data_IF_241782760519
#
_entry.id   IF_241782760519
#
_cell.length_a   1.000
_cell.length_b   1.000
_cell.length_c   1.000
_cell.angle_alpha   90.00
_cell.angle_beta   90.00
_cell.angle_gamma   90.00
#
_symmetry.space_group_name_H-M   'P 1'
#
loop_
_entity.id
_entity.type
_entity.pdbx_description
1 polymer ?
#
# COMPACT_ATOMS: atom_id res chain seq x y z
N UNK A 1 -0.52 0.06 6.48
CA UNK A 1 -0.25 0.55 5.31
C UNK A 1 0.57 1.41 5.83
N UNK A 2 1.47 2.24 4.61
CA UNK A 2 2.08 2.86 4.85
C UNK A 2 2.37 3.54 3.66
N UNK A 3 2.35 5.12 3.25
CA UNK A 3 2.37 6.22 2.92
C UNK A 3 3.23 7.08 2.41
N UNK A 4 4.40 7.09 1.47
CA UNK A 4 5.36 7.87 0.66
C UNK A 4 4.32 9.10 -0.16
N UNK A 5 4.55 10.31 0.26
CA UNK A 5 3.77 11.52 -0.76
C UNK A 5 5.20 11.77 -1.07
N UNK A 6 5.41 12.09 -2.42
CA UNK A 6 6.19 12.87 -2.73
C UNK A 6 7.84 12.91 -2.36
N UNK A 7 8.12 11.81 -1.42
CA UNK A 7 9.40 11.87 -0.61
C UNK A 7 10.53 11.02 -1.52
N UNK A 8 10.09 9.61 -1.91
CA UNK A 8 10.89 8.73 -2.77
C UNK A 8 11.27 9.56 -4.37
N UNK A 9 9.77 9.66 -4.56
CA UNK A 9 9.89 10.96 -6.02
C UNK A 9 9.07 11.76 -5.84
N UNK A 10 9.13 12.92 -6.25
CA UNK A 10 8.51 14.36 -6.57
C UNK A 10 7.38 14.08 -7.65
N UNK A 11 6.15 14.24 -6.84
CA UNK A 11 5.04 14.70 -7.53
C UNK A 11 4.54 13.26 -7.99
N UNK A 12 5.05 11.94 -7.16
CA UNK A 12 4.19 10.73 -6.68
C UNK A 12 4.01 10.33 -5.74
N UNK A 13 3.14 9.89 -5.19
CA UNK A 13 2.44 9.04 -3.67
C UNK A 13 2.15 7.49 -4.19
N UNK A 14 3.16 6.93 -3.03
CA UNK A 14 3.40 5.73 -3.40
C UNK A 14 2.44 5.13 -1.86
N UNK A 15 1.62 4.15 -2.10
CA UNK A 15 0.86 3.46 -1.03
C UNK A 15 1.19 2.04 -0.82
N UNK A 16 1.79 1.72 0.49
CA UNK A 16 2.26 0.69 0.70
C UNK A 16 1.41 -0.51 1.54
N UNK A 17 1.21 -1.43 1.80
CA UNK A 17 0.66 -2.52 2.83
C UNK A 17 1.32 -3.89 2.78
N UNK A 18 1.72 -3.89 4.71
CA UNK A 18 2.78 -5.37 4.69
C UNK A 18 1.84 -6.48 4.03
N UNK A 19 2.09 -7.48 3.56
CA UNK A 19 1.61 -8.84 4.04
C UNK A 19 2.76 -9.64 4.93
N UNK A 20 2.09 -10.32 5.89
CA UNK A 20 2.70 -10.89 6.82
C UNK A 20 2.41 -12.69 6.80
N UNK A 21 3.70 -12.77 6.94
CA UNK A 21 3.95 -14.37 7.22
C UNK A 21 3.14 -14.96 8.74
N UNK A 22 3.23 -16.40 8.40
CA UNK A 22 2.23 -17.34 9.49
C UNK A 22 2.98 -17.12 11.01
N UNK A 23 4.17 -16.13 10.83
CA UNK A 23 5.17 -15.77 12.25
C UNK A 23 4.87 -14.42 12.98
N UNK A 24 3.59 -13.89 11.62
CA UNK A 24 3.23 -12.14 11.67
C UNK A 24 4.47 -11.53 11.53
N UNK A 25 5.32 -11.92 10.92
CA UNK A 25 6.82 -11.10 10.33
C UNK A 25 6.36 -10.84 9.16
N UNK A 26 6.91 -9.18 8.52
CA UNK A 26 6.71 -8.75 6.98
C UNK A 26 7.40 -9.68 6.40
N UNK A 27 7.34 -10.42 5.35
CA UNK A 27 7.97 -11.11 4.33
C UNK A 27 7.83 -10.42 3.13
N UNK A 28 6.68 -9.48 2.83
CA UNK A 28 6.34 -8.79 1.51
C UNK A 28 5.44 -7.63 1.70
N UNK A 29 5.61 -7.15 0.75
CA UNK A 29 4.88 -5.91 0.58
C UNK A 29 4.06 -5.48 -0.71
N UNK A 30 2.77 -5.23 -0.86
CA UNK A 30 1.84 -4.82 -1.90
C UNK A 30 2.05 -3.08 -1.83
N UNK A 31 2.68 -2.40 -3.33
CA UNK A 31 2.60 -1.34 -3.18
C UNK A 31 2.07 -0.75 -4.82
N UNK A 32 1.19 0.62 -4.46
CA UNK A 32 1.10 1.48 -5.93
C UNK A 32 1.98 2.31 -5.52
N UNK A 33 1.62 2.78 -6.95
CA UNK A 33 2.10 4.49 -7.19
C UNK A 33 1.26 4.62 -7.75
N UNK A 34 1.18 6.22 -8.34
CA UNK A 34 0.45 7.02 -8.38
C UNK A 34 0.78 8.36 -8.46
N UNK A 35 0.46 9.65 -9.69
CA UNK A 35 0.67 10.86 -9.54
C UNK A 35 -0.05 11.42 -8.06
N UNK A 36 0.62 12.28 -7.66
CA UNK A 36 0.29 13.09 -6.29
C UNK A 36 -1.09 13.29 -6.24
N UNK A 37 -1.34 14.35 -7.59
CA UNK A 37 -2.64 14.60 -7.90
C UNK A 37 -3.72 13.29 -7.86
N UNK A 38 -3.59 12.26 -9.07
CA UNK A 38 -4.92 11.28 -8.98
C UNK A 38 -5.18 10.85 -7.77
N UNK A 39 -3.71 10.18 -7.09
CA UNK A 39 -4.30 9.56 -5.22
C UNK A 39 -4.89 10.50 -4.56
N UNK A 40 -4.56 11.70 -4.53
CA UNK A 40 -5.58 12.75 -3.33
C UNK A 40 -7.02 12.88 -4.34
N UNK A 41 -7.04 12.63 -5.48
CA UNK A 41 -8.26 12.63 -5.92
C UNK A 41 -9.01 11.64 -5.80
N UNK A 42 -8.40 10.20 -5.66
CA UNK A 42 -9.32 9.09 -5.27
C UNK A 42 -9.55 9.04 -3.42
N UNK A 43 -8.49 9.44 -3.19
CA UNK A 43 -8.42 9.37 -1.51
C UNK A 43 -7.59 8.20 -1.17
N UNK A 44 -6.64 8.95 -0.36
CA UNK A 44 -5.23 7.83 0.66
C UNK A 44 -5.86 6.61 1.38
N UNK A 45 -6.68 7.27 2.32
CA UNK A 45 -7.55 6.19 3.24
C UNK A 45 -8.20 5.05 2.33
N UNK A 46 -8.99 5.39 0.86
CA UNK A 46 -9.63 4.43 0.67
C UNK A 46 -8.75 3.72 0.03
N UNK A 47 -7.82 3.68 -0.38
CA UNK A 47 -6.50 2.89 -1.73
C UNK A 47 -6.09 2.49 -0.36
N UNK A 48 -5.34 2.64 0.40
CA UNK A 48 -4.73 2.44 1.28
C UNK A 48 -5.37 1.15 2.21
N UNK A 49 -6.62 1.30 2.40
CA UNK A 49 -8.17 0.09 2.86
C UNK A 49 -7.87 -0.92 1.96
N UNK A 50 -7.97 -0.50 0.69
CA UNK A 50 -8.39 -1.81 -0.31
C UNK A 50 -7.17 -2.13 -0.46
N UNK A 51 -5.96 -1.58 -0.56
CA UNK A 51 -4.82 -2.67 -0.23
C UNK A 51 -4.28 -3.32 0.61
N UNK A 52 -5.07 -2.94 2.39
CA UNK A 52 -4.89 -3.78 3.15
C UNK A 52 -5.86 -4.71 3.26
N UNK A 53 -6.98 -4.54 2.37
CA UNK A 53 -7.79 -6.08 1.98
C UNK A 53 -7.28 -7.07 0.98
N UNK A 54 -6.23 -6.52 0.09
CA UNK A 54 -5.67 -7.54 -0.99
C UNK A 54 -4.44 -7.92 -0.14
N UNK A 55 -4.12 -7.55 0.90
CA UNK A 55 -2.64 -8.19 1.37
C UNK A 55 -3.12 -9.39 2.11
N UNK A 56 -4.19 -8.48 3.14
CA UNK A 56 -4.79 -9.92 4.09
C UNK A 56 -5.05 -11.64 2.65
N UNK A 57 -6.31 -11.01 1.88
CA UNK A 57 -6.21 -12.07 0.64
C UNK A 57 -5.12 -12.74 0.38
N UNK A 58 -4.11 -12.07 0.25
CA UNK A 58 -2.92 -12.57 -0.20
C UNK A 58 -2.56 -13.49 0.95
N UNK A 59 -1.86 -12.90 1.94
CA UNK A 59 -1.54 -13.64 3.33
C UNK A 59 -2.63 -14.95 3.85
N UNK A 60 -3.50 -15.13 3.43
CA UNK A 60 -4.38 -16.29 3.49
C UNK A 60 -4.52 -17.40 2.39
N UNK A 61 -2.93 -17.26 1.08
CA UNK A 61 -2.94 -18.07 0.72
C UNK A 61 -1.38 -18.62 1.02
N UNK A 62 -0.47 -17.92 1.79
CA UNK A 62 0.67 -17.91 2.20
C UNK A 62 0.77 -18.86 3.19
#
# INVERSE_FOLDING_TARGET
YGIDDGNYITGMTTIASPILNQSEQVAYAIAILGTSEQVNRIGQPRIGKSLRNIADVIRAKL
#
